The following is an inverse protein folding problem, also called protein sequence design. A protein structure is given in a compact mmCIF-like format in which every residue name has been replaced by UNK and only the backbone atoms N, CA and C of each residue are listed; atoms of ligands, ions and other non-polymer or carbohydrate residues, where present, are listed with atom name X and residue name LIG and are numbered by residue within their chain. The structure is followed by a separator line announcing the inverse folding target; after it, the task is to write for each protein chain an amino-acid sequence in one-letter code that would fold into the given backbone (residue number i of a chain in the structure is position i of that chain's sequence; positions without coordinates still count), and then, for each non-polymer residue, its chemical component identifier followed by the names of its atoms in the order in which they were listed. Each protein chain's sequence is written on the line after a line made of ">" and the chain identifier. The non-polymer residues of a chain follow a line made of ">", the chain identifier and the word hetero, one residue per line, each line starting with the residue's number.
data_IF_624946137286
#
_entry.id   IF_624946137286
#
_cell.length_a   1.000
_cell.length_b   1.000
_cell.length_c   1.000
_cell.angle_alpha   90.00
_cell.angle_beta   90.00
_cell.angle_gamma   90.00
#
_symmetry.space_group_name_H-M   'P 1'
#
loop_
_entity.id
_entity.type
_entity.pdbx_description
1 polymer ?
#
# COMPACT_ATOMS: atom_id res chain seq x y z
N UNK A 1 -21.20 -1.66 16.85
CA UNK A 1 -20.45 -2.41 17.92
C UNK A 1 -19.39 -3.60 17.31
N UNK A 2 -19.60 -4.03 15.92
CA UNK A 2 -18.48 -4.70 14.78
C UNK A 2 -17.18 -3.47 14.98
N UNK A 3 -17.38 -2.69 14.20
CA UNK A 3 -16.42 -1.74 13.97
C UNK A 3 -15.75 -1.20 15.01
N UNK A 4 -16.13 -1.21 16.40
CA UNK A 4 -15.26 -1.16 17.85
C UNK A 4 -14.56 -2.63 17.85
N UNK A 5 -15.12 -3.30 17.93
CA UNK A 5 -14.15 -4.74 18.35
C UNK A 5 -13.26 -5.45 17.10
N UNK A 6 -12.97 -4.65 15.85
CA UNK A 6 -12.29 -4.97 14.90
C UNK A 6 -11.39 -3.99 14.77
N UNK A 7 -11.24 -2.64 14.61
CA UNK A 7 -10.68 -1.53 14.03
C UNK A 7 -10.84 -0.70 14.66
N UNK A 8 -11.47 0.17 15.42
CA UNK A 8 -11.33 1.33 16.43
C UNK A 8 -11.09 1.65 18.04
N UNK A 9 -11.25 0.28 18.40
CA UNK A 9 -10.69 0.31 19.65
C UNK A 9 -9.16 0.27 19.73
N UNK A 10 -9.01 1.43 20.77
CA UNK A 10 -7.57 1.58 20.96
C UNK A 10 -6.32 0.77 21.38
N UNK A 11 -7.19 -0.18 22.17
CA UNK A 11 -6.58 -1.49 23.14
C UNK A 11 -6.53 -2.14 22.43
N UNK A 12 -7.01 -2.59 21.40
CA UNK A 12 -7.23 -3.63 20.33
C UNK A 12 -6.87 -3.37 18.46
N UNK A 13 -7.38 -2.54 18.03
CA UNK A 13 -6.75 -2.00 16.60
C UNK A 13 -5.18 -2.27 16.53
N UNK A 14 -5.14 -2.56 15.60
CA UNK A 14 -3.63 -2.14 14.62
C UNK A 14 -3.70 -1.10 13.77
N UNK A 15 -3.01 -0.60 14.04
CA UNK A 15 -2.27 1.18 12.91
C UNK A 15 -0.99 0.77 12.35
N UNK A 16 -0.95 0.89 11.36
CA UNK A 16 -0.25 1.12 10.41
C UNK A 16 0.25 2.50 10.40
N UNK A 17 1.46 3.36 10.94
CA UNK A 17 2.33 4.56 10.96
C UNK A 17 2.42 5.06 9.33
N UNK A 18 2.30 5.52 8.60
CA UNK A 18 3.20 5.99 7.83
C UNK A 18 4.41 6.80 7.68
N UNK A 19 5.22 6.94 7.55
CA UNK A 19 6.52 7.67 7.88
C UNK A 19 7.08 7.74 6.43
N UNK A 20 8.10 9.42 6.25
CA UNK A 20 8.12 9.69 4.99
C UNK A 20 9.39 8.89 4.88
N UNK A 21 9.84 8.75 3.54
CA UNK A 21 11.25 8.04 2.95
C UNK A 21 11.44 9.11 1.87
N UNK A 22 12.85 8.36 1.08
CA UNK A 22 13.20 8.94 0.04
C UNK A 22 12.27 9.97 -0.87
N UNK A 23 12.29 11.13 -1.01
CA UNK A 23 11.53 11.98 -1.51
C UNK A 23 11.71 11.50 -3.15
N UNK A 24 12.73 11.61 -3.77
CA UNK A 24 12.97 11.10 -4.71
C UNK A 24 12.32 9.68 -5.63
N UNK A 25 12.27 9.03 -4.97
CA UNK A 25 12.42 7.69 -5.13
C UNK A 25 10.52 7.32 -5.02
N UNK A 26 10.16 8.22 -3.87
CA UNK A 26 8.67 8.44 -3.84
C UNK A 26 7.70 9.17 -5.20
N UNK A 27 8.28 10.41 -5.39
CA UNK A 27 7.76 10.60 -6.79
C UNK A 27 7.89 9.73 -8.07
N UNK A 28 8.97 9.36 -8.08
CA UNK A 28 9.04 8.61 -9.08
C UNK A 28 7.75 7.07 -8.80
N UNK A 29 7.72 6.39 -8.18
CA UNK A 29 6.56 5.24 -7.75
C UNK A 29 5.14 5.73 -7.28
N UNK A 30 5.02 7.62 -6.86
CA UNK A 30 3.62 8.27 -7.40
C UNK A 30 3.55 8.50 -9.30
N UNK A 31 4.49 8.77 -9.57
CA UNK A 31 4.70 9.03 -10.95
C UNK A 31 4.37 7.65 -12.14
N UNK A 32 4.94 6.50 -11.40
CA UNK A 32 4.53 5.04 -12.48
C UNK A 32 3.35 4.41 -11.67
N UNK A 33 2.43 4.73 -10.62
CA UNK A 33 1.54 4.32 -10.15
C UNK A 33 -0.19 4.53 -9.94
N UNK A 34 0.51 6.18 -10.30
CA UNK A 34 -0.86 6.88 -10.36
C UNK A 34 -0.68 7.90 -11.38
N UNK A 35 0.70 8.12 -12.37
CA UNK A 35 0.28 9.02 -13.63
C UNK A 35 -0.02 8.48 -14.97
N UNK A 36 0.03 8.87 -16.28
CA UNK A 36 -0.75 8.46 -17.10
C UNK A 36 -0.13 7.12 -18.16
N UNK A 37 0.86 6.52 -17.46
CA UNK A 37 1.80 6.12 -18.15
C UNK A 37 0.81 4.31 -17.90
N UNK A 38 0.33 3.89 -18.41
CA UNK A 38 -0.53 2.66 -18.24
C UNK A 38 0.07 1.55 -18.64
N UNK A 39 0.94 1.62 -19.70
CA UNK A 39 1.73 0.37 -20.21
C UNK A 39 3.05 -0.12 -18.82
N UNK A 40 3.50 1.31 -18.28
CA UNK A 40 4.67 1.36 -17.61
C UNK A 40 4.06 0.59 -15.96
N UNK A 41 3.19 0.88 -15.85
CA UNK A 41 2.29 0.34 -14.62
C UNK A 41 1.96 -0.74 -14.86
N UNK A 42 1.44 -1.37 -15.90
CA UNK A 42 1.16 -3.06 -16.29
C UNK A 42 2.06 -3.83 -16.06
N UNK A 43 3.03 -3.25 -16.75
CA UNK A 43 4.52 -4.22 -16.48
C UNK A 43 5.34 -4.19 -15.07
N UNK A 44 5.02 -2.60 -14.31
CA UNK A 44 5.91 -2.82 -12.81
C UNK A 44 4.96 -4.19 -12.09
N UNK A 45 3.44 -4.11 -12.15
CA UNK A 45 2.32 -5.07 -11.10
C UNK A 45 2.48 -6.31 -12.02
N UNK A 46 3.06 -6.74 -13.28
CA UNK A 46 3.24 -8.33 -13.83
C UNK A 46 4.81 -8.52 -13.09
N UNK A 47 5.44 -7.97 -12.92
CA UNK A 47 7.31 -8.26 -12.47
C UNK A 47 7.13 -7.72 -11.07
N UNK A 48 6.26 -7.39 -10.23
CA UNK A 48 6.60 -7.25 -8.60
C UNK A 48 5.21 -7.26 -8.29
N UNK A 49 4.53 -7.42 -8.73
CA UNK A 49 2.72 -8.00 -7.57
C UNK A 49 3.19 -9.19 -6.58
N UNK A 50 4.03 -10.26 -7.08
CA UNK A 50 3.76 -11.12 -6.08
C UNK A 50 4.64 -10.76 -4.68
N UNK A 51 5.24 -9.77 -5.09
CA UNK A 51 6.39 -9.53 -3.97
C UNK A 51 5.26 -9.31 -2.41
N UNK A 52 4.44 -8.39 -2.60
CA UNK A 52 3.27 -7.92 -2.01
C UNK A 52 2.56 -8.72 -1.07
N UNK A 53 2.23 -9.64 -1.93
CA UNK A 53 1.20 -10.83 -1.84
C UNK A 53 1.15 -11.06 -0.12
N UNK A 54 2.20 -11.53 0.48
CA UNK A 54 2.49 -12.22 1.78
C UNK A 54 1.69 -10.48 2.83
N UNK A 55 1.89 -9.14 2.35
CA UNK A 55 1.56 -8.12 3.23
C UNK A 55 0.17 -7.67 3.01
N UNK A 56 -0.77 -8.65 1.92
CA UNK A 56 -2.00 -8.33 2.06
C UNK A 56 -3.18 -8.97 3.33
N UNK A 57 -3.91 -7.57 4.19
CA UNK A 57 -4.92 -8.22 5.19
C UNK A 57 -5.90 -8.57 4.62
N UNK A 58 -5.47 -10.09 3.66
CA UNK A 58 -7.00 -11.17 3.22
C UNK A 58 -7.87 -11.90 3.68
N UNK A 59 -8.13 -10.82 5.05
CA UNK A 59 -9.35 -11.19 5.91
C UNK A 59 -10.96 -12.12 5.16
#
# INVERSE_FOLDING_TARGET
>A
EMMWMTTMNPETRRLIKVMPEDMVLTQQMFDLLLGDNLQGRKDHIAENGYKYLDQLDVS
#
